data_IF_680236084608
#
_entry.id   IF_680236084608
#
_cell.length_a   1.000
_cell.length_b   1.000
_cell.length_c   1.000
_cell.angle_alpha   90.00
_cell.angle_beta   90.00
_cell.angle_gamma   90.00
#
_symmetry.space_group_name_H-M   'P 1'
#
loop_
_entity.id
_entity.type
_entity.pdbx_description
1 polymer ?
#
# COMPACT_ATOMS: atom_id res chain seq x y z
N UNK A 1 -28.44 2.55 -3.66
CA UNK A 1 -28.24 1.83 -4.48
C UNK A 1 -27.10 1.45 -4.24
N UNK A 2 -26.35 -0.01 -3.55
CA UNK A 2 -24.94 0.03 -3.40
C UNK A 2 -24.12 -0.46 -4.71
N UNK A 3 -23.24 -0.10 -5.00
CA UNK A 3 -22.20 -0.19 -6.75
C UNK A 3 -22.38 -1.75 -6.93
N UNK A 4 -22.57 -2.26 -7.82
CA UNK A 4 -21.94 -3.46 -8.06
C UNK A 4 -20.71 -3.80 -8.15
N UNK A 5 -20.25 -4.54 -7.61
CA UNK A 5 -18.61 -5.38 -8.28
C UNK A 5 -18.74 -6.13 -9.27
N UNK A 6 -17.98 -5.76 -10.89
CA UNK A 6 -18.12 -6.13 -11.47
C UNK A 6 -16.64 -7.20 -11.91
N UNK A 7 -15.80 -6.65 -11.12
CA UNK A 7 -14.34 -6.62 -10.87
C UNK A 7 -13.47 -6.24 -11.87
N UNK A 8 -12.30 -6.00 -12.21
CA UNK A 8 -11.26 -5.77 -12.97
C UNK A 8 -11.79 -6.62 -14.79
N UNK A 9 -12.20 -7.62 -14.33
CA UNK A 9 -12.83 -8.19 -16.27
C UNK A 9 -14.13 -7.63 -16.28
N UNK A 10 -14.61 -6.41 -15.65
CA UNK A 10 -15.77 -5.92 -16.36
C UNK A 10 -15.28 -4.44 -16.58
N UNK A 11 -14.15 -4.06 -16.59
CA UNK A 11 -13.63 -2.94 -17.05
C UNK A 11 -13.82 -2.23 -18.79
N UNK A 12 -14.00 -1.53 -18.84
CA UNK A 12 -13.81 -1.16 -20.40
C UNK A 12 -12.53 -1.07 -21.20
N UNK A 13 -12.39 -1.98 -21.85
CA UNK A 13 -10.95 -2.37 -22.87
C UNK A 13 -10.84 -1.01 -23.46
N UNK A 14 -11.50 -0.62 -23.95
CA UNK A 14 -11.47 0.56 -24.98
C UNK A 14 -10.42 2.01 -24.37
N UNK A 15 -10.86 2.30 -23.38
CA UNK A 15 -9.70 3.27 -21.93
C UNK A 15 -8.39 2.17 -21.76
N UNK A 16 -9.08 0.90 -21.64
CA UNK A 16 -7.06 0.62 -21.00
C UNK A 16 -6.26 0.42 -22.21
N UNK A 17 -7.08 0.24 -23.53
CA UNK A 17 -6.03 0.43 -24.54
C UNK A 17 -5.59 1.77 -24.87
N UNK A 18 -6.30 2.56 -24.72
CA UNK A 18 -5.64 4.20 -25.21
C UNK A 18 -5.09 4.37 -23.78
N UNK A 19 -4.76 4.34 -22.69
CA UNK A 19 -4.18 4.20 -21.46
C UNK A 19 -2.61 3.65 -21.90
N UNK A 20 -2.90 2.52 -22.39
CA UNK A 20 -1.28 1.89 -22.26
C UNK A 20 -0.65 2.25 -23.78
N UNK A 21 -1.23 2.83 -25.15
CA UNK A 21 -0.91 3.67 -25.91
C UNK A 21 -0.36 4.48 -25.67
N UNK A 22 -1.08 5.49 -24.32
CA UNK A 22 -0.15 6.63 -23.77
C UNK A 22 0.86 6.22 -22.65
N UNK A 23 1.46 5.19 -22.51
CA UNK A 23 2.26 5.06 -21.94
C UNK A 23 1.97 4.72 -20.45
N UNK A 24 1.18 4.50 -19.66
CA UNK A 24 0.38 4.49 -18.62
C UNK A 24 0.75 2.94 -17.76
N UNK A 25 1.25 2.83 -17.20
CA UNK A 25 1.80 0.96 -16.86
C UNK A 25 0.83 1.48 -15.43
N UNK A 26 0.40 2.38 -14.27
CA UNK A 26 0.06 1.95 -13.19
C UNK A 26 -1.70 2.71 -13.40
N UNK A 27 -2.43 2.04 -12.78
CA UNK A 27 -3.44 2.44 -12.51
C UNK A 27 -3.88 2.06 -10.87
N UNK A 28 -4.78 2.70 -10.35
CA UNK A 28 -5.54 3.12 -9.09
C UNK A 28 -6.75 1.68 -9.00
N UNK A 29 -6.53 1.33 -7.54
CA UNK A 29 -7.84 -0.09 -7.04
C UNK A 29 -8.31 0.49 -5.98
N UNK A 30 -9.63 0.28 -5.93
CA UNK A 30 -9.84 0.51 -4.96
C UNK A 30 -10.43 -0.98 -3.95
N UNK A 31 -9.90 -0.74 -2.57
CA UNK A 31 -9.85 -2.19 -1.89
C UNK A 31 -11.67 -2.13 -1.03
N UNK A 32 -12.09 -1.23 -1.13
CA UNK A 32 -13.88 -1.95 -1.01
C UNK A 32 -14.37 -2.42 -1.96
N UNK A 33 -13.63 -2.96 -2.93
CA UNK A 33 -14.28 -4.04 -4.20
C UNK A 33 -13.41 -4.83 -3.78
N UNK A 34 -14.12 -6.33 -3.93
CA UNK A 34 -13.30 -7.64 -3.74
C UNK A 34 -12.36 -7.56 -4.76
N UNK A 35 -13.04 -7.52 -6.24
CA UNK A 35 -12.48 -7.78 -7.05
C UNK A 35 -10.54 -6.58 -7.45
N UNK A 36 -10.61 -5.61 -6.63
CA UNK A 36 -9.60 -5.18 -6.70
C UNK A 36 -8.66 -4.89 -5.53
N UNK A 37 -8.98 -6.38 -4.66
CA UNK A 37 -7.92 -6.86 -3.46
C UNK A 37 -7.23 -7.94 -4.03
N UNK A 38 -5.88 -7.47 -3.82
CA UNK A 38 -5.14 -8.62 -4.12
C UNK A 38 -4.58 -9.71 -3.34
N UNK A 39 -4.31 -11.08 -3.31
CA UNK A 39 -4.24 -12.17 -2.97
C UNK A 39 -3.18 -12.42 -1.72
N UNK A 40 -1.87 -11.14 -1.80
CA UNK A 40 -0.72 -11.03 -0.84
C UNK A 40 -0.49 -9.55 -0.48
N UNK A 41 0.08 -9.55 0.80
CA UNK A 41 0.05 -8.37 1.38
C UNK A 41 0.98 -7.51 0.65
N UNK A 42 0.56 -6.07 0.57
CA UNK A 42 1.14 -5.01 0.00
C UNK A 42 1.71 -5.55 -1.45
N UNK A 43 0.62 -6.38 -2.39
CA UNK A 43 0.84 -6.98 -3.55
C UNK A 43 -0.58 -6.22 -4.80
N UNK A 44 -0.07 -5.77 -5.76
CA UNK A 44 -1.06 -5.53 -7.14
C UNK A 44 -1.38 -6.44 -7.49
N UNK A 45 -2.24 -6.21 -8.69
CA UNK A 45 -2.70 -7.28 -9.62
C UNK A 45 -2.48 -6.51 -11.39
N UNK A 46 -2.06 -7.14 -11.77
CA UNK A 46 -1.83 -7.40 -13.09
C UNK A 46 -3.53 -7.43 -14.24
N UNK A 47 -3.53 -6.19 -15.23
CA UNK A 47 -5.03 -5.85 -15.28
C UNK A 47 -5.55 -7.17 -16.56
N UNK A 48 -6.55 -7.93 -15.48
CA UNK A 48 -6.68 -9.25 -16.71
C UNK A 48 -7.12 -9.14 -18.03
N UNK A 49 -7.48 -7.76 -18.59
CA UNK A 49 -7.92 -7.30 -19.68
C UNK A 49 -6.63 -6.70 -20.43
N UNK A 50 -5.96 -6.15 -19.76
CA UNK A 50 -4.55 -5.75 -20.38
C UNK A 50 -3.24 -6.18 -19.57
N UNK A 51 -2.54 -6.88 -19.44
CA UNK A 51 -1.66 -7.69 -18.30
C UNK A 51 -0.59 -6.87 -18.42
N UNK A 52 -0.45 -5.56 -19.33
CA UNK A 52 1.01 -4.56 -19.56
C UNK A 52 0.55 -3.46 -18.42
N UNK A 53 -0.83 -3.32 -17.79
CA UNK A 53 -1.29 -2.47 -16.67
C UNK A 53 -1.24 -2.84 -15.72
N UNK A 54 -0.64 -2.53 -14.32
CA UNK A 54 -0.77 -3.26 -13.27
C UNK A 54 -2.26 -1.86 -12.48
N UNK A 55 -2.29 -2.56 -11.64
CA UNK A 55 -3.40 -1.97 -10.36
C UNK A 55 -2.84 -1.90 -9.04
N UNK A 56 -2.42 -0.94 -8.59
CA UNK A 56 -2.29 -0.60 -7.41
C UNK A 56 -3.34 -0.31 -6.43
N UNK A 57 -3.55 -1.46 -4.95
CA UNK A 57 -4.56 -1.05 -4.53
C UNK A 57 -4.55 0.71 -3.48
N UNK A 58 -5.63 1.04 -3.85
CA UNK A 58 -5.79 2.08 -2.27
C UNK A 58 -6.97 1.34 -1.02
N UNK A 59 -6.64 2.57 -0.01
CA UNK A 59 -7.72 2.73 1.12
C UNK A 59 -8.46 3.65 0.94
N UNK A 60 -10.05 3.29 0.72
CA UNK A 60 -11.07 4.44 0.68
C UNK A 60 -11.22 4.89 1.95
N UNK A 61 -11.62 6.08 2.28
CA UNK A 61 -11.80 6.62 3.64
C UNK A 61 -12.88 6.67 3.49
N UNK A 62 -14.15 7.07 4.59
CA UNK A 62 -15.02 7.49 4.57
C UNK A 62 -15.13 9.65 5.11
N UNK A 63 -14.00 9.74 4.37
CA UNK A 63 -13.86 11.42 4.35
C UNK A 63 -14.37 11.50 2.79
N UNK A 64 -15.90 12.21 2.82
CA UNK A 64 -16.59 12.01 1.77
C UNK A 64 -15.55 13.05 0.65
N UNK A 65 -15.94 12.30 -0.57
CA UNK A 65 -15.54 12.62 -1.61
C UNK A 65 -16.14 14.10 -2.05
N UNK A 66 -17.08 14.50 -2.09
CA UNK A 66 -18.29 15.90 -2.32
C UNK A 66 -17.51 16.78 -0.71
N UNK A 67 -17.48 16.44 0.05
CA UNK A 67 -17.64 17.06 1.37
C UNK A 67 -15.89 18.42 1.41
N UNK A 68 -16.75 19.40 2.00
CA UNK A 68 -15.92 20.42 1.85
C UNK A 68 -15.77 21.05 3.28
N UNK A 69 -16.46 20.77 4.31
CA UNK A 69 -16.31 21.34 5.57
C UNK A 69 -17.17 20.48 6.51
N UNK A 70 -17.05 20.10 7.98
CA UNK A 70 -17.42 19.23 8.96
C UNK A 70 -18.45 18.81 8.68
N UNK A 71 -19.53 20.39 8.51
CA UNK A 71 -20.71 19.51 8.68
C UNK A 71 -21.25 19.11 7.37
N UNK A 72 -20.61 19.33 6.00
CA UNK A 72 -20.93 18.52 4.77
C UNK A 72 -20.63 16.90 5.06
N UNK A 73 -19.39 16.81 6.10
CA UNK A 73 -18.92 16.00 6.14
C UNK A 73 -19.86 14.50 7.31
N UNK A 74 -20.22 15.91 8.71
CA UNK A 74 -21.23 14.69 9.49
C UNK A 74 -22.38 14.62 8.99
N UNK A 75 -23.30 15.20 7.99
CA UNK A 75 -24.78 15.01 7.61
C UNK A 75 -24.18 14.11 6.98
N UNK A 76 -22.68 13.73 5.79
CA UNK A 76 -22.85 12.49 4.48
C UNK A 76 -22.43 11.07 5.55
N UNK A 77 -21.83 11.41 6.44
CA UNK A 77 -21.29 10.43 7.21
C UNK A 77 -22.35 9.69 7.34
N UNK A 78 -22.72 10.38 8.49
CA UNK A 78 -24.05 9.57 9.11
C UNK A 78 -25.63 9.47 8.59
N UNK A 79 -25.25 9.97 7.03
CA UNK A 79 -26.27 9.35 6.55
C UNK A 79 -25.97 7.93 5.81
N UNK A 80 -25.02 7.46 5.74
CA UNK A 80 -24.59 6.67 6.13
C UNK A 80 -24.42 5.10 6.90
N UNK A 81 -23.87 5.92 7.80
CA UNK A 81 -22.95 5.06 9.48
C UNK A 81 -23.85 5.42 10.30
N UNK A 82 -24.69 6.56 10.23
CA UNK A 82 -25.06 6.80 11.74
C UNK A 82 -26.34 5.91 11.50
N UNK A 83 -27.31 6.20 13.14
CA UNK A 83 -28.53 5.73 13.84
C UNK A 83 -29.56 5.35 12.34
N UNK A 84 -29.71 6.14 11.35
CA UNK A 84 -30.65 5.72 10.14
C UNK A 84 -29.92 5.29 9.14
N UNK A 85 -28.51 5.45 9.19
CA UNK A 85 -27.57 4.95 7.92
C UNK A 85 -28.44 3.60 7.15
N UNK A 86 -27.53 4.01 5.50
CA UNK A 86 -27.86 3.11 5.01
C UNK A 86 -26.99 1.72 4.70
N UNK A 87 -25.64 1.82 5.51
CA UNK A 87 -24.40 0.73 5.14
C UNK A 87 -24.85 -0.17 6.01
N UNK A 88 -24.81 -1.48 6.04
CA UNK A 88 -24.99 -2.77 6.88
C UNK A 88 -24.33 -2.10 8.27
N UNK A 89 -22.57 -1.88 8.22
CA UNK A 89 -22.51 -1.52 9.50
C UNK A 89 -22.35 -0.01 10.54
N UNK A 90 -23.94 0.17 9.89
CA UNK A 90 -24.35 1.93 10.82
C UNK A 90 -24.34 1.43 12.30
N UNK A 91 -24.10 2.70 12.66
CA UNK A 91 -24.07 2.53 14.17
C UNK A 91 -25.11 2.88 14.87
N UNK A 92 -25.25 2.89 16.37
CA UNK A 92 -26.84 2.69 17.14
C UNK A 92 -27.29 4.78 17.33
N UNK A 93 -26.20 5.47 16.66
CA UNK A 93 -26.17 6.86 17.19
C UNK A 93 -25.74 7.70 16.18
N UNK A 94 -25.77 8.86 15.66
CA UNK A 94 -24.93 10.08 14.89
C UNK A 94 -24.16 9.95 15.63
N UNK A 95 -22.81 10.38 14.98
CA UNK A 95 -21.66 10.89 15.30
C UNK A 95 -21.46 12.64 15.06
N UNK A 96 -20.15 12.81 15.89
CA UNK A 96 -19.60 14.32 15.81
C UNK A 96 -19.34 14.41 14.97
N UNK A 97 -18.36 15.19 14.23
CA UNK A 97 -17.39 15.55 13.22
C UNK A 97 -16.25 15.05 13.82
N UNK A 98 -15.73 15.33 15.28
CA UNK A 98 -14.25 14.81 15.71
C UNK A 98 -14.46 13.37 15.87
N UNK A 99 -15.82 12.68 16.39
CA UNK A 99 -16.37 11.44 16.50
C UNK A 99 -15.64 10.82 15.11
N UNK A 100 -16.35 11.46 14.32
CA UNK A 100 -16.11 10.58 12.85
C UNK A 100 -14.45 10.73 12.39
N UNK A 101 -13.97 11.96 12.49
CA UNK A 101 -12.12 11.74 11.87
C UNK A 101 -11.51 10.79 13.10
N UNK A 102 -12.10 10.65 14.64
CA UNK A 102 -11.35 9.46 15.49
C UNK A 102 -11.50 8.06 14.95
N UNK A 103 -12.64 7.66 14.67
CA UNK A 103 -12.92 6.38 14.28
C UNK A 103 -12.35 6.26 12.94
N UNK A 104 -12.38 7.28 11.85
CA UNK A 104 -11.33 7.39 10.33
C UNK A 104 -10.35 6.87 10.42
N UNK A 105 -9.38 7.59 11.51
CA UNK A 105 -7.99 7.43 12.05
C UNK A 105 -7.80 6.57 12.42
N UNK A 106 -8.66 5.91 13.06
CA UNK A 106 -8.47 4.32 13.64
C UNK A 106 -8.22 3.49 12.80
N UNK A 107 -9.29 3.43 12.23
CA UNK A 107 -9.07 2.44 11.29
C UNK A 107 -7.52 2.53 9.95
N UNK A 108 -7.26 4.09 9.75
CA UNK A 108 -5.95 4.50 8.81
C UNK A 108 -4.90 3.84 9.70
N UNK A 109 -4.73 4.12 11.03
CA UNK A 109 -3.62 3.63 11.91
C UNK A 109 -3.53 2.57 12.03
N UNK A 110 -4.56 1.53 12.05
CA UNK A 110 -4.50 0.48 12.19
C UNK A 110 -4.14 -0.53 10.19
N UNK A 111 -4.03 0.60 9.37
CA UNK A 111 -3.58 -0.20 8.31
C UNK A 111 -1.88 -0.15 8.17
N UNK A 112 -1.59 1.60 8.65
CA UNK A 112 -0.08 1.56 9.06
C UNK A 112 0.47 1.03 9.66
N UNK A 113 -0.07 0.42 10.44
CA UNK A 113 0.65 -0.75 12.08
C UNK A 113 0.58 -2.13 11.56
N UNK A 114 -0.43 -2.46 10.57
CA UNK A 114 -0.20 -3.53 9.73
C UNK A 114 0.81 -3.70 8.97
N UNK A 115 1.72 -2.48 8.33
CA UNK A 115 2.57 -2.05 7.87
C UNK A 115 2.28 -2.22 6.15
N UNK A 116 0.54 -1.85 5.80
CA UNK A 116 0.09 -1.69 4.89
C UNK A 116 0.89 -0.76 3.95
N UNK A 117 1.47 -0.84 2.38
CA UNK A 117 2.00 0.34 1.31
C UNK A 117 0.69 0.99 0.50
N UNK A 118 0.04 0.71 0.98
CA UNK A 118 -0.95 1.32 -0.34
C UNK A 118 -1.75 2.60 0.49
N UNK A 119 -1.98 3.65 -0.28
CA UNK A 119 -2.48 4.68 -0.06
C UNK A 119 -3.53 5.10 0.31
N UNK A 120 -4.08 6.61 1.42
CA UNK A 120 -5.06 6.12 1.63
C UNK A 120 -6.04 7.10 0.49
N UNK A 121 -7.26 7.14 0.33
CA UNK A 121 -7.69 8.49 -0.58
C UNK A 121 -8.85 9.41 -0.41
N UNK A 122 -8.62 10.31 -0.81
CA UNK A 122 -9.04 11.85 -0.25
C UNK A 122 -9.08 12.69 -1.62
N UNK A 123 -10.21 13.59 -2.21
CA UNK A 123 -10.66 14.35 -2.73
C UNK A 123 -10.11 15.90 -2.91
N UNK A 124 -10.18 16.72 -4.23
CA UNK A 124 -9.99 18.13 -4.19
C UNK A 124 -10.52 19.11 -2.66
N UNK A 125 -12.07 18.54 -2.75
CA UNK A 125 -12.49 19.16 -2.04
C UNK A 125 -12.13 19.16 -0.26
N UNK A 126 -11.64 17.85 0.22
CA UNK A 126 -10.93 17.76 1.45
C UNK A 126 -10.16 18.74 2.09
N UNK A 127 -9.35 19.29 1.03
CA UNK A 127 -8.06 20.19 1.34
C UNK A 127 -8.92 21.61 1.32
N UNK A 128 -9.86 21.69 1.19
CA UNK A 128 -10.43 23.03 1.39
C UNK A 128 -10.22 23.60 3.09
N UNK A 129 -9.48 24.95 2.67
CA UNK A 129 -9.68 25.57 4.22
C UNK A 129 -10.86 26.05 4.71
N UNK A 130 -11.40 25.31 5.85
CA UNK A 130 -12.64 25.36 6.53
C UNK A 130 -12.63 26.85 7.68
N UNK A 131 -11.20 26.54 8.24
CA UNK A 131 -10.74 27.40 8.99
C UNK A 131 -9.45 27.89 9.20
N UNK A 132 -8.46 28.33 9.76
CA UNK A 132 -7.23 29.04 9.30
C UNK A 132 -6.50 27.57 9.82
N UNK A 133 -5.73 27.02 9.12
CA UNK A 133 -4.78 26.23 9.06
C UNK A 133 -5.70 24.46 9.13
N UNK A 134 -6.75 24.48 9.06
CA UNK A 134 -8.12 23.40 9.00
C UNK A 134 -8.52 23.27 7.67
N UNK A 135 -8.23 21.72 7.18
CA UNK A 135 -9.55 20.93 6.50
C UNK A 135 -9.99 19.90 6.89
N UNK A 136 -10.64 19.30 5.91
CA UNK A 136 -10.69 17.77 6.22
C UNK A 136 -9.81 16.74 5.94
N UNK A 137 -9.06 17.10 4.91
CA UNK A 137 -7.79 16.19 5.27
C UNK A 137 -6.75 16.33 5.99
N UNK A 138 -6.27 17.70 6.44
CA UNK A 138 -5.61 17.63 6.99
C UNK A 138 -5.93 17.16 8.81
N UNK A 139 -7.01 17.25 9.01
CA UNK A 139 -7.48 16.75 10.04
C UNK A 139 -7.73 15.29 10.60
N UNK A 140 -7.72 14.65 9.97
CA UNK A 140 -8.10 13.56 9.70
C UNK A 140 -6.57 12.57 9.49
N UNK A 141 -5.41 13.13 8.71
CA UNK A 141 -4.22 13.05 8.64
C UNK A 141 -3.28 13.25 9.91
N UNK A 142 -3.58 14.27 10.35
CA UNK A 142 -2.88 14.44 12.09
C UNK A 142 -3.71 13.84 12.88
N UNK A 143 -4.91 13.36 12.92
CA UNK A 143 -5.27 12.40 13.79
C UNK A 143 -4.56 10.77 13.70
N UNK A 144 -4.66 10.86 12.79
CA UNK A 144 -3.85 9.39 11.93
C UNK A 144 -1.91 9.14 11.94
N UNK A 145 -1.65 10.39 11.99
CA UNK A 145 -0.43 10.23 12.84
C UNK A 145 -0.11 10.76 14.02
N UNK A 146 -0.92 11.09 14.42
CA UNK A 146 -0.86 11.40 15.90
C UNK A 146 -1.11 9.89 16.70
N UNK A 147 -1.74 8.88 16.08
CA UNK A 147 -2.08 7.56 16.75
C UNK A 147 -1.21 6.98 16.61
N UNK A 148 -0.49 6.86 15.13
CA UNK A 148 0.65 5.88 14.86
C UNK A 148 2.25 6.56 15.82
N UNK A 149 2.70 7.74 15.77
CA UNK A 149 3.10 8.11 16.60
C UNK A 149 3.68 7.82 18.43
N UNK A 150 1.61 7.79 18.82
CA UNK A 150 1.83 7.10 20.05
C UNK A 150 2.18 5.71 20.35
N UNK A 151 2.26 4.33 19.52
CA UNK A 151 2.48 3.04 19.34
C UNK A 151 4.41 3.11 18.77
N UNK A 152 4.50 3.58 17.56
CA UNK A 152 5.78 3.34 17.03
C UNK A 152 6.78 4.52 16.95
N UNK A 153 7.96 4.50 16.72
CA UNK A 153 8.54 5.34 16.70
C UNK A 153 9.56 5.78 15.06
N UNK A 154 9.30 4.09 14.23
CA UNK A 154 9.35 4.13 12.83
C UNK A 154 9.38 5.34 12.02
N UNK A 155 10.06 5.98 11.19
CA UNK A 155 9.52 7.10 10.30
C UNK A 155 8.67 6.40 9.24
N UNK A 156 7.43 7.44 9.23
CA UNK A 156 6.21 7.43 7.96
C UNK A 156 7.02 7.57 7.05
N UNK A 157 6.90 6.89 5.72
CA UNK A 157 7.37 7.31 4.57
C UNK A 157 5.76 7.74 3.85
N UNK A 158 6.19 8.94 3.04
CA UNK A 158 5.55 8.95 1.99
C UNK A 158 5.90 9.30 0.76
N UNK A 159 6.24 8.25 0.24
CA UNK A 159 6.64 7.95 -1.37
C UNK A 159 6.17 8.60 -2.63
N UNK A 160 6.12 9.14 -3.59
CA UNK A 160 6.00 9.57 -4.98
C UNK A 160 4.81 8.21 -5.57
N UNK A 161 4.20 8.56 -6.36
CA UNK A 161 3.24 7.33 -6.90
C UNK A 161 3.95 6.10 -7.84
N UNK A 162 5.16 6.99 -8.52
CA UNK A 162 5.65 6.23 -9.14
C UNK A 162 6.58 5.20 -8.10
N UNK A 163 7.05 5.43 -7.32
CA UNK A 163 7.83 4.79 -6.47
C UNK A 163 7.12 3.41 -5.33
N UNK A 164 6.28 3.93 -4.97
CA UNK A 164 4.85 3.00 -4.52
C UNK A 164 4.70 2.16 -5.59
N UNK A 165 4.23 2.20 -6.35
CA UNK A 165 3.86 1.05 -7.88
C UNK A 165 4.50 0.40 -7.75
N UNK A 166 5.88 0.69 -7.68
CA UNK A 166 7.25 -0.13 -8.40
C UNK A 166 7.47 -1.25 -7.20
N UNK A 167 7.58 -0.41 -5.85
CA UNK A 167 7.48 -1.21 -4.88
C UNK A 167 6.36 -2.39 -4.83
N UNK A 168 5.08 -2.17 -4.70
CA UNK A 168 4.12 -2.97 -4.52
C UNK A 168 4.11 -3.76 -5.63
N UNK A 169 4.32 -3.54 -7.15
CA UNK A 169 4.45 -4.51 -8.13
C UNK A 169 5.70 -5.56 -7.95
N UNK A 170 6.83 -4.96 -7.12
CA UNK A 170 7.88 -5.71 -6.76
C UNK A 170 7.40 -7.07 -5.34
N UNK A 171 6.64 -6.21 -4.63
CA UNK A 171 5.44 -7.16 -3.78
C UNK A 171 5.37 -8.33 -4.55
N UNK A 172 4.74 -8.33 -5.92
CA UNK A 172 4.16 -9.64 -6.35
C UNK A 172 5.29 -10.80 -6.73
N UNK A 173 6.49 -9.73 -7.02
CA UNK A 173 7.54 -10.87 -7.26
C UNK A 173 7.97 -11.81 -6.44
N UNK A 174 8.25 -10.98 -5.22
CA UNK A 174 8.24 -11.40 -3.71
C UNK A 174 7.68 -12.24 -3.36
N UNK A 175 6.67 -12.41 -3.20
CA UNK A 175 5.33 -13.49 -3.03
C UNK A 175 5.78 -14.75 -3.65
N UNK A 176 6.10 -14.32 -5.12
CA UNK A 176 6.01 -15.55 -6.03
C UNK A 176 6.95 -16.61 -5.34
N UNK A 177 8.29 -15.78 -5.05
CA UNK A 177 9.64 -16.37 -4.83
C UNK A 177 8.93 -17.52 -3.35
N UNK A 178 8.46 -16.37 -2.52
CA UNK A 178 7.95 -17.17 -1.52
C UNK A 178 7.30 -18.47 -1.25
N UNK A 179 6.39 -18.29 -2.23
CA UNK A 179 5.60 -19.50 -3.08
C UNK A 179 6.04 -21.06 -3.19
N UNK A 180 7.50 -20.59 -3.20
CA UNK A 180 7.96 -22.09 -3.43
C UNK A 180 8.51 -22.52 -2.51
N UNK A 181 8.44 -22.10 -1.15
CA UNK A 181 8.67 -22.48 -0.18
C UNK A 181 10.38 -23.14 0.01
N UNK A 182 11.05 -21.65 -0.26
CA UNK A 182 13.00 -22.40 -0.45
C UNK A 182 13.11 -21.27 0.60
N UNK A 183 13.22 -21.60 2.16
CA UNK A 183 14.31 -20.93 2.75
C UNK A 183 15.73 -20.57 2.39
N UNK A 184 15.96 -19.08 2.86
CA UNK A 184 17.57 -18.81 2.85
C UNK A 184 18.23 -20.33 4.18
N UNK A 185 19.27 -20.40 4.21
CA UNK A 185 20.56 -20.71 4.68
C UNK A 185 21.26 -19.80 5.32
N UNK A 186 21.24 -20.14 6.62
CA UNK A 186 22.28 -19.22 7.66
C UNK A 186 23.24 -19.93 8.28
N UNK A 187 24.36 -19.52 8.06
CA UNK A 187 25.70 -20.09 8.19
C UNK A 187 25.87 -19.57 9.71
N UNK A 188 25.73 -20.05 10.27
CA UNK A 188 26.57 -18.93 11.53
C UNK A 188 27.78 -18.66 11.79
N UNK A 189 28.62 -19.32 11.55
CA UNK A 189 29.61 -19.57 11.93
C UNK A 189 30.91 -18.54 10.79
N UNK A 190 30.30 -18.38 9.60
CA UNK A 190 30.43 -17.42 8.72
C UNK A 190 29.69 -16.33 8.35
N UNK A 191 28.96 -16.37 9.09
CA UNK A 191 27.90 -15.16 8.93
C UNK A 191 26.87 -14.92 7.76
N UNK A 192 26.94 -15.69 6.85
CA UNK A 192 26.60 -16.15 5.59
C UNK A 192 25.12 -16.38 5.51
N UNK A 193 24.07 -16.27 4.82
CA UNK A 193 22.88 -16.47 4.18
C UNK A 193 22.77 -16.03 2.93
N UNK A 194 22.22 -17.43 2.31
CA UNK A 194 22.46 -17.88 1.39
C UNK A 194 20.95 -18.72 0.52
N UNK A 195 20.60 -18.64 -0.63
CA UNK A 195 19.48 -18.81 -1.20
C UNK A 195 19.56 -18.82 -2.27
N UNK A 196 18.61 -20.04 -3.15
CA UNK A 196 18.97 -20.09 -4.52
C UNK A 196 17.53 -19.76 -4.97
N UNK A 197 17.72 -19.23 -6.28
CA UNK A 197 16.25 -18.80 -6.68
C UNK A 197 15.68 -19.55 -7.62
N UNK A 198 14.00 -19.49 -7.04
CA UNK A 198 13.37 -20.13 -8.19
C UNK A 198 13.01 -19.66 -9.31
N UNK A 199 12.86 -18.71 -9.25
CA UNK A 199 11.88 -17.44 -10.53
C UNK A 199 13.10 -16.37 -10.66
N UNK A 200 13.05 -15.44 -11.99
CA UNK A 200 13.34 -14.10 -11.67
C UNK A 200 12.43 -13.40 -10.28
N UNK A 201 12.72 -11.98 -10.24
CA UNK A 201 12.32 -10.71 -10.11
C UNK A 201 13.10 -10.29 -9.09
N UNK A 202 12.05 -9.95 -8.01
CA UNK A 202 12.61 -8.97 -6.43
C UNK A 202 12.27 -10.14 -5.46
N UNK A 203 13.40 -9.74 -4.26
CA UNK A 203 13.18 -10.82 -2.79
C UNK A 203 13.91 -9.51 -1.85
N UNK A 204 12.73 -9.18 -1.09
CA UNK A 204 13.01 -8.59 -0.26
C UNK A 204 13.51 -9.13 1.29
N UNK A 205 14.32 -8.72 1.73
CA UNK A 205 15.54 -9.53 2.85
C UNK A 205 15.68 -8.64 4.06
N UNK A 206 15.34 -8.33 5.26
CA UNK A 206 15.74 -8.16 6.51
C UNK A 206 16.57 -8.94 6.97
N UNK A 207 17.21 -7.79 7.46
CA UNK A 207 18.66 -8.12 8.68
C UNK A 207 19.89 -9.07 8.11
N UNK A 208 20.27 -8.43 7.01
CA UNK A 208 21.34 -8.81 6.26
C UNK A 208 21.80 -7.33 5.15
N UNK A 209 23.34 -7.58 5.40
CA UNK A 209 24.00 -6.44 4.67
C UNK A 209 23.24 -5.88 3.33
N UNK A 210 23.18 -4.65 3.23
CA UNK A 210 22.40 -4.03 1.72
C UNK A 210 23.79 -4.22 0.66
N UNK A 211 23.80 -4.26 -0.46
CA UNK A 211 24.70 -4.43 -1.37
C UNK A 211 24.48 -3.10 -2.21
N UNK A 212 25.39 -2.59 -3.17
CA UNK A 212 24.56 -1.89 -3.55
C UNK A 212 25.01 -2.22 -5.52
N UNK A 213 23.81 -2.09 -6.35
CA UNK A 213 23.64 -2.62 -6.97
C UNK A 213 24.81 -2.19 -7.96
N UNK A 214 25.26 -3.35 -8.98
CA UNK A 214 26.65 -3.29 -9.90
C UNK A 214 25.81 -3.55 -11.42
N UNK A 215 26.89 -2.76 -12.45
CA UNK A 215 26.35 -3.43 -13.67
C UNK A 215 26.24 -4.81 -14.25
N UNK A 216 26.61 -5.38 -13.63
CA UNK A 216 25.95 -7.17 -13.48
C UNK A 216 24.61 -7.22 -12.78
N UNK A 217 23.69 -6.82 -12.11
CA UNK A 217 22.67 -6.94 -11.62
C UNK A 217 21.43 -5.63 -12.97
N UNK A 218 21.96 -6.09 -13.73
CA UNK A 218 20.69 -4.90 -14.72
C UNK A 218 19.20 -5.97 -15.07
N UNK A 219 19.01 -7.19 -14.52
CA UNK A 219 17.61 -7.38 -14.43
C UNK A 219 16.58 -7.13 -13.85
N UNK A 220 17.26 -6.19 -12.06
CA UNK A 220 16.51 -5.36 -11.18
C UNK A 220 17.39 -5.26 -10.24
N UNK A 221 18.18 -4.06 -10.14
CA UNK A 221 19.02 -3.65 -9.04
C UNK A 221 19.09 -4.20 -7.90
N UNK A 222 20.16 -4.75 -7.36
CA UNK A 222 19.78 -4.69 -5.62
C UNK A 222 19.87 -3.37 -5.08
N UNK A 223 18.41 -2.86 -4.32
CA UNK A 223 18.19 -2.00 -3.51
C UNK A 223 18.60 -2.42 -2.02
N UNK A 224 19.06 -1.05 -1.25
CA UNK A 224 18.97 -1.32 -0.08
C UNK A 224 18.57 -0.08 0.52
N UNK A 225 18.17 -0.22 1.85
CA UNK A 225 17.25 1.14 2.85
C UNK A 225 17.51 1.10 3.91
N UNK A 226 17.51 1.87 4.53
CA UNK A 226 17.38 1.61 6.15
C UNK A 226 15.95 2.07 6.31
N UNK A 227 14.98 1.51 7.16
CA UNK A 227 13.98 1.64 7.54
C UNK A 227 13.99 1.67 9.00
N UNK A 228 14.11 2.43 9.80
CA UNK A 228 14.42 3.16 11.46
C UNK A 228 15.73 2.76 11.36
N UNK A 229 15.93 1.86 12.34
CA UNK A 229 17.51 0.90 12.48
C UNK A 229 17.80 -0.28 11.91
N UNK A 230 16.30 -1.16 10.97
CA UNK A 230 16.33 -2.22 10.53
C UNK A 230 16.98 -1.97 8.93
N UNK A 231 18.11 -2.76 8.51
CA UNK A 231 18.52 -2.49 6.82
C UNK A 231 17.21 -3.72 6.00
N UNK A 232 16.84 -3.40 5.07
CA UNK A 232 15.92 -3.67 4.40
C UNK A 232 16.98 -4.10 2.82
N UNK A 233 16.68 -5.21 2.48
CA UNK A 233 17.54 -5.12 1.34
C UNK A 233 16.45 -6.15 0.12
N UNK A 234 16.41 -5.08 -0.85
CA UNK A 234 15.38 -5.46 -2.03
C UNK A 234 16.42 -6.23 -3.26
N UNK A 235 16.12 -7.46 -3.14
CA UNK A 235 17.63 -8.45 -4.45
C UNK A 235 16.68 -8.86 -5.98
N UNK A 236 17.85 -8.23 -6.52
CA UNK A 236 17.27 -8.60 -8.17
C UNK A 236 17.53 -10.57 -8.56
N UNK A 237 16.76 -11.28 -8.35
CA UNK A 237 17.06 -12.73 -8.73
C UNK A 237 16.84 -12.70 -10.23
N UNK A 238 17.39 -13.75 -10.42
CA UNK A 238 17.61 -14.68 -11.71
C UNK A 238 17.18 -16.38 -11.08
N UNK A 239 16.41 -17.09 -12.21
CA UNK A 239 16.28 -18.46 -11.77
C UNK A 239 17.57 -18.94 -12.19
N UNK A 240 17.71 -19.52 -10.61
CA UNK A 240 19.11 -20.62 -10.66
C UNK A 240 20.17 -19.70 -10.18
N UNK A 241 19.92 -18.71 -10.05
CA UNK A 241 21.05 -18.18 -9.33
C UNK A 241 20.82 -18.22 -7.52
N UNK A 242 22.18 -18.41 -7.50
CA UNK A 242 22.71 -18.18 -5.84
C UNK A 242 23.42 -17.06 -5.39
N UNK A 243 22.36 -16.62 -4.89
CA UNK A 243 23.03 -15.56 -3.59
C UNK A 243 23.47 -15.86 -2.36
N UNK A 244 24.46 -14.86 -2.48
CA UNK A 244 25.42 -15.27 -0.87
C UNK A 244 25.57 -13.63 0.05
N UNK A 245 24.60 -13.22 0.90
CA UNK A 245 24.52 -12.39 1.53
C UNK A 245 25.48 -12.64 2.93
N UNK A 246 26.02 -11.42 4.08
CA UNK A 246 26.09 -11.36 5.23
C UNK A 246 24.96 -11.26 6.03
N UNK A 247 24.92 -11.54 7.22
CA UNK A 247 23.81 -11.58 8.06
C UNK A 247 24.47 -9.72 9.06
N UNK A 248 23.18 -9.22 9.61
CA UNK A 248 23.90 -7.80 9.80
C UNK A 248 22.75 -8.16 10.70
N UNK A 249 22.78 -8.80 12.15
CA UNK A 249 21.81 -9.37 12.73
C UNK A 249 22.23 -7.20 13.95
N UNK A 250 21.00 -7.26 14.56
CA UNK A 250 20.95 -5.70 15.39
C UNK A 250 22.24 -6.17 16.70
N UNK A 251 22.50 -5.38 17.23
CA UNK A 251 23.14 -5.27 18.40
C UNK A 251 22.31 -5.51 19.46
#
# INVERSE_FOLDING_TARGET
MRPTDFGLAGSNKALLDAAHDLGVRYLQGNMSFAGHRPSCANCGIHHPLRGEIFVVPDWPTSIAFEATDPEEQTALFNAAYGRAGTEPEHGDRDLTYEEIVEVEADTAAQHLMSGSAYAHTLHQGNVREYAPGRSLAFDWINATVAKYAAYYSVPLKNPDWLFLAGYVEARNAHFAQLSSRRDAVWNRATGAVEYTADGGGALFVTGVGTRPATEADQTSPDEGETYGSDPVSRLGLTRGERVVLRASPRP
#
